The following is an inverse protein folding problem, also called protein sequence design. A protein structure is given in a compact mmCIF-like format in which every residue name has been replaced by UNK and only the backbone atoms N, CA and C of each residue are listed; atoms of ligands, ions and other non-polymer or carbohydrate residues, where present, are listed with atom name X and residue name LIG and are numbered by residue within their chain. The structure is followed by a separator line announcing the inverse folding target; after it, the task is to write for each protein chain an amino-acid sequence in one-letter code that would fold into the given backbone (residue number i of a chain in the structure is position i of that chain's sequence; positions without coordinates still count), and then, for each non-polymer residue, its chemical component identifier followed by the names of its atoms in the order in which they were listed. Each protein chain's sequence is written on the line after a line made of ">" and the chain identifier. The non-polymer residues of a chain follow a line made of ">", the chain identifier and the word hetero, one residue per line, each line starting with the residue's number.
data_IF_128277104906
#
_entry.id   IF_128277104906
#
_cell.length_a   1.000
_cell.length_b   1.000
_cell.length_c   1.000
_cell.angle_alpha   90.00
_cell.angle_beta   90.00
_cell.angle_gamma   90.00
#
_symmetry.space_group_name_H-M   'P 1'
#
loop_
_entity.id
_entity.type
_entity.pdbx_description
1 polymer ?
#
# COMPACT_ATOMS: atom_id res chain seq x y z
N UNK A 1 -36.19 -2.47 -9.69
CA UNK A 1 -35.36 -1.71 -8.79
C UNK A 1 -35.10 -2.27 -7.78
N UNK A 2 -33.96 -3.03 -7.41
CA UNK A 2 -33.19 -3.04 -5.73
C UNK A 2 -32.23 -2.54 -6.30
N UNK A 3 -31.55 -1.86 -5.67
CA UNK A 3 -30.14 -1.50 -5.35
C UNK A 3 -29.43 -2.13 -4.03
N UNK A 4 -28.62 -3.16 -4.45
CA UNK A 4 -27.79 -3.52 -3.27
C UNK A 4 -26.91 -2.63 -2.41
N UNK A 5 -27.40 -1.67 -1.64
CA UNK A 5 -26.51 -0.90 -0.89
C UNK A 5 -25.36 -2.00 0.32
N UNK A 6 -24.59 -2.26 -0.19
CA UNK A 6 -24.14 -3.64 0.66
C UNK A 6 -22.66 -2.64 1.38
N UNK A 7 -22.88 -1.93 2.22
CA UNK A 7 -21.53 -1.51 3.06
C UNK A 7 -20.51 -0.77 2.21
N UNK A 8 -20.56 0.59 2.45
CA UNK A 8 -19.42 1.98 2.11
C UNK A 8 -18.86 1.01 3.00
N UNK A 9 -16.96 0.89 1.86
CA UNK A 9 -16.06 0.52 2.60
C UNK A 9 -15.31 1.68 3.35
N UNK A 10 -15.69 1.48 4.47
CA UNK A 10 -15.30 2.78 5.44
C UNK A 10 -13.34 2.74 5.08
N UNK A 11 -13.00 3.48 4.67
CA UNK A 11 -11.72 3.64 4.72
C UNK A 11 -10.96 4.25 6.16
N UNK A 12 -10.01 3.90 7.24
CA UNK A 12 -9.47 4.15 8.20
C UNK A 12 -8.01 5.02 7.63
N UNK A 13 -7.86 6.01 8.50
CA UNK A 13 -6.42 6.67 8.66
C UNK A 13 -5.81 5.62 9.47
N UNK A 14 -4.15 5.84 9.03
CA UNK A 14 -3.60 5.13 10.08
C UNK A 14 -2.74 6.15 11.00
N UNK A 15 -2.84 5.73 11.80
CA UNK A 15 -2.21 6.85 13.17
C UNK A 15 -1.05 7.47 13.03
N UNK A 16 0.14 6.86 12.16
CA UNK A 16 1.42 6.87 12.53
C UNK A 16 1.76 7.87 11.00
N UNK A 17 1.08 7.68 10.12
CA UNK A 17 0.87 7.92 8.52
C UNK A 17 0.03 9.20 7.77
N UNK A 18 -1.04 8.78 8.15
CA UNK A 18 -2.33 9.38 7.67
C UNK A 18 -3.03 9.04 6.71
N UNK A 19 -2.23 8.06 6.26
CA UNK A 19 -3.03 7.46 4.85
C UNK A 19 -4.11 6.69 4.97
N UNK A 20 -4.99 6.70 4.15
CA UNK A 20 -6.47 5.51 4.23
C UNK A 20 -6.30 4.13 4.07
N UNK A 21 -6.49 3.24 4.54
CA UNK A 21 -6.86 1.79 4.38
C UNK A 21 -8.17 1.51 4.57
N UNK A 22 -8.19 0.01 3.90
CA UNK A 22 -9.22 -0.68 4.68
C UNK A 22 -9.20 -1.65 5.90
N UNK A 23 -9.87 -1.12 6.93
CA UNK A 23 -9.75 -1.77 8.48
C UNK A 23 -9.01 -3.48 7.93
N UNK A 24 -9.31 -4.18 7.21
CA UNK A 24 -8.03 -5.66 6.71
C UNK A 24 -7.06 -4.89 6.59
N UNK A 25 -6.34 -4.06 5.90
CA UNK A 25 -5.32 -3.80 5.61
C UNK A 25 -4.45 -3.16 6.79
N UNK A 26 -5.12 -2.34 7.55
CA UNK A 26 -4.19 -1.59 8.30
C UNK A 26 -3.68 -2.38 9.63
N UNK A 27 -4.63 -3.62 9.82
CA UNK A 27 -3.92 -4.30 11.05
C UNK A 27 -2.26 -4.47 10.31
N UNK A 28 -2.07 -4.71 9.19
CA UNK A 28 -0.87 -5.12 8.55
C UNK A 28 -0.08 -3.68 8.10
N UNK A 29 -0.71 -3.04 8.32
CA UNK A 29 0.44 -1.56 7.65
C UNK A 29 0.82 -1.40 9.38
N UNK A 30 -0.04 -0.75 10.39
CA UNK A 30 0.09 -0.08 11.23
C UNK A 30 1.76 -0.61 12.20
N UNK A 31 1.92 -2.26 12.01
CA UNK A 31 3.20 -2.78 12.94
C UNK A 31 4.48 -2.42 11.87
N UNK A 32 3.95 -2.34 10.68
CA UNK A 32 4.87 -2.13 9.61
C UNK A 32 5.31 -0.64 9.14
N UNK A 33 4.20 0.47 9.23
CA UNK A 33 4.86 1.49 9.56
C UNK A 33 5.75 2.43 10.12
N UNK A 34 5.21 1.51 11.82
CA UNK A 34 5.79 2.21 13.22
C UNK A 34 7.47 1.66 12.85
N UNK A 35 7.34 0.51 12.67
CA UNK A 35 9.12 0.40 12.55
C UNK A 35 9.59 0.88 11.23
N UNK A 36 9.30 1.82 10.52
CA UNK A 36 9.62 2.84 9.45
C UNK A 36 9.79 4.09 9.87
N UNK A 37 8.55 4.18 10.59
CA UNK A 37 8.92 5.50 11.28
C UNK A 37 10.32 5.78 12.15
N UNK A 38 10.44 4.92 13.08
CA UNK A 38 10.66 4.44 14.14
C UNK A 38 12.61 4.63 13.45
N UNK A 39 12.50 3.57 12.23
CA UNK A 39 14.26 3.49 11.77
C UNK A 39 14.30 5.09 11.15
N UNK A 40 13.31 5.88 10.43
CA UNK A 40 13.53 7.08 9.96
C UNK A 40 13.84 8.32 11.01
N UNK A 41 13.26 8.04 12.80
CA UNK A 41 13.56 9.00 13.30
C UNK A 41 14.59 8.69 14.36
N UNK A 42 15.22 7.57 13.80
CA UNK A 42 16.30 7.39 14.51
C UNK A 42 17.85 7.65 13.79
N UNK A 43 17.83 8.05 12.36
CA UNK A 43 18.56 8.58 11.22
C UNK A 43 18.47 10.02 11.67
N UNK A 44 17.38 10.79 11.76
CA UNK A 44 17.80 12.01 12.63
C UNK A 44 18.37 12.73 13.67
N UNK A 45 19.08 14.03 13.70
CA UNK A 45 19.64 14.25 14.51
C UNK A 45 18.94 14.10 15.67
N UNK A 46 19.38 14.61 16.99
CA UNK A 46 19.02 14.18 18.83
C UNK A 46 17.38 15.55 18.38
N UNK A 47 17.79 16.38 18.31
CA UNK A 47 17.10 17.38 18.35
C UNK A 47 15.72 17.45 17.35
N UNK A 48 15.77 17.01 16.43
CA UNK A 48 14.60 16.42 15.06
C UNK A 48 14.32 15.22 15.82
N UNK A 49 14.35 14.32 17.00
CA UNK A 49 13.72 13.55 17.09
C UNK A 49 12.52 13.42 17.39
N UNK A 50 11.15 12.84 16.90
CA UNK A 50 10.08 13.05 17.58
C UNK A 50 9.72 11.71 18.19
N UNK A 51 8.60 12.03 19.25
CA UNK A 51 8.38 10.87 20.15
C UNK A 51 7.85 9.95 19.53
N UNK A 52 7.59 8.51 19.83
CA UNK A 52 6.59 7.51 19.47
C UNK A 52 5.32 7.81 18.90
N UNK A 53 4.56 7.63 18.14
CA UNK A 53 3.22 8.17 18.06
C UNK A 53 2.28 6.94 18.84
N UNK A 54 1.27 7.54 19.45
CA UNK A 54 0.64 7.18 20.36
C UNK A 54 -0.73 6.40 19.55
N UNK A 55 -0.84 5.00 19.80
CA UNK A 55 -2.13 4.64 19.44
C UNK A 55 -3.71 5.02 19.81
N UNK A 56 -3.93 5.59 19.42
CA UNK A 56 -5.64 7.14 19.87
C UNK A 56 -6.22 5.46 20.62
N UNK A 57 -6.40 4.42 20.89
CA UNK A 57 -7.03 3.17 21.66
C UNK A 57 -6.93 3.19 23.22
N UNK A 58 -4.74 3.47 23.50
CA UNK A 58 -4.61 3.59 24.63
C UNK A 58 -5.31 4.70 25.42
N UNK A 59 -5.64 5.50 25.19
CA UNK A 59 -6.58 6.95 25.58
C UNK A 59 -8.15 6.50 26.08
N UNK A 60 -8.36 5.67 25.86
CA UNK A 60 -9.98 5.59 25.79
C UNK A 60 -9.78 4.25 27.02
N UNK A 61 -8.59 3.72 27.58
CA UNK A 61 -8.94 2.65 28.19
C UNK A 61 -8.33 3.29 29.82
N UNK A 62 -8.49 4.77 30.71
CA UNK A 62 -8.21 5.35 31.44
C UNK A 62 -9.18 5.70 32.42
N UNK A 63 -9.98 6.13 31.56
CA UNK A 63 -11.49 6.43 31.83
C UNK A 63 -11.93 4.78 32.65
N UNK A 64 -11.94 4.27 33.62
CA UNK A 64 -13.01 3.64 34.68
C UNK A 64 -13.33 2.08 33.98
N UNK A 65 -12.68 1.53 34.27
CA UNK A 65 -13.73 0.43 35.17
C UNK A 65 -12.93 -0.97 35.72
N UNK A 66 -12.53 -0.66 37.77
CA UNK A 66 -12.49 -1.83 38.10
C UNK A 66 -12.84 -2.93 38.29
N UNK A 67 -12.89 -3.96 37.05
CA UNK A 67 -13.14 -5.25 36.84
C UNK A 67 -12.11 -5.81 36.80
N UNK A 68 -11.20 -6.79 37.67
CA UNK A 68 -10.99 -8.09 37.98
C UNK A 68 -11.78 -8.58 37.14
N UNK A 69 -11.00 -9.80 36.36
CA UNK A 69 -10.98 -11.22 35.97
C UNK A 69 -9.98 -11.66 34.99
N UNK A 70 -8.90 -11.93 35.35
CA UNK A 70 -7.81 -12.16 34.17
C UNK A 70 -8.35 -13.42 32.94
N UNK A 71 -8.30 -12.90 31.96
CA UNK A 71 -7.73 -14.02 31.25
C UNK A 71 -6.79 -13.46 30.18
N UNK A 72 -5.89 -14.57 31.36
CA UNK A 72 -4.12 -15.08 30.51
C UNK A 72 -5.27 -15.87 29.51
N UNK A 73 -4.97 -15.22 28.22
CA UNK A 73 -5.05 -15.93 26.79
C UNK A 73 -3.21 -16.42 26.88
N UNK A 74 -3.05 -17.37 27.17
CA UNK A 74 -2.04 -18.04 26.66
C UNK A 74 -2.64 -18.83 25.51
N UNK A 75 -1.90 -17.69 24.24
CA UNK A 75 -1.99 -18.37 22.96
C UNK A 75 -0.73 -19.16 23.09
N UNK A 76 -1.15 -20.29 23.19
CA UNK A 76 -0.41 -21.62 22.75
C UNK A 76 0.22 -21.20 20.96
N UNK A 77 1.52 -20.51 21.38
CA UNK A 77 2.15 -20.80 20.07
C UNK A 77 2.64 -22.23 20.13
N UNK A 78 1.86 -23.25 19.58
CA UNK A 78 1.54 -24.16 18.85
C UNK A 78 2.64 -24.08 17.57
N UNK A 79 3.97 -23.94 17.36
CA UNK A 79 4.81 -23.51 16.07
C UNK A 79 4.58 -25.35 15.57
N UNK A 80 3.36 -24.85 14.74
CA UNK A 80 3.90 -25.81 13.16
C UNK A 80 5.42 -25.40 12.98
N UNK A 81 5.70 -26.37 12.36
CA UNK A 81 6.99 -26.03 12.02
C UNK A 81 6.65 -25.95 11.04
N UNK A 82 7.08 -24.59 10.08
CA UNK A 82 6.43 -23.83 8.90
C UNK A 82 7.13 -24.66 7.89
N UNK A 83 7.19 -25.84 7.29
CA UNK A 83 7.62 -26.63 6.41
C UNK A 83 6.42 -25.77 5.22
N UNK A 84 7.14 -25.16 4.49
CA UNK A 84 6.66 -24.60 3.38
C UNK A 84 6.80 -26.11 2.69
N UNK A 85 5.22 -26.66 1.95
CA UNK A 85 5.31 -27.20 1.41
C UNK A 85 6.36 -27.18 0.21
N UNK A 86 7.20 -27.79 -0.27
CA UNK A 86 8.13 -27.50 -1.58
C UNK A 86 7.35 -26.72 -2.66
N UNK A 87 7.44 -26.11 -3.18
CA UNK A 87 6.85 -25.64 -4.39
C UNK A 87 7.72 -26.81 -5.68
N UNK A 88 6.41 -27.07 -6.19
CA UNK A 88 7.14 -28.28 -7.54
C UNK A 88 7.72 -27.81 -7.89
N UNK A 89 8.97 -27.22 -7.96
CA UNK A 89 9.92 -26.57 -9.23
C UNK A 89 9.88 -27.48 -9.82
N UNK A 90 9.66 -26.98 -11.17
CA UNK A 90 9.62 -28.08 -12.61
C UNK A 90 11.13 -28.06 -12.49
N UNK A 91 10.98 -29.13 -12.45
CA UNK A 91 12.64 -30.24 -13.00
C UNK A 91 13.50 -29.36 -14.35
N UNK A 92 12.52 -28.99 -15.03
CA UNK A 92 13.14 -28.09 -16.38
C UNK A 92 11.79 -26.96 -16.38
N UNK A 93 12.57 -25.76 -15.72
CA UNK A 93 11.49 -24.48 -16.58
C UNK A 93 11.50 -24.16 -17.43
N UNK A 94 10.36 -23.62 -17.90
CA UNK A 94 9.91 -23.03 -18.86
C UNK A 94 10.80 -22.59 -20.00
N UNK A 95 11.43 -22.40 -20.93
CA UNK A 95 12.35 -21.66 -21.60
C UNK A 95 11.79 -20.41 -21.80
N UNK A 96 12.66 -19.42 -21.67
CA UNK A 96 11.65 -18.10 -21.99
C UNK A 96 10.95 -17.75 -23.44
N UNK A 97 10.16 -17.92 -22.91
CA UNK A 97 9.19 -17.79 -24.06
C UNK A 97 9.45 -16.08 -24.39
N UNK A 98 10.18 -15.67 -25.45
CA UNK A 98 10.77 -14.38 -25.75
C UNK A 98 9.21 -14.06 -26.48
N UNK A 99 8.34 -13.16 -25.35
CA UNK A 99 7.17 -12.84 -25.44
C UNK A 99 7.39 -11.79 -26.72
N UNK A 100 6.38 -11.73 -27.82
CA UNK A 100 7.10 -10.49 -28.81
C UNK A 100 7.09 -9.03 -28.33
N UNK A 101 6.27 -9.04 -27.17
CA UNK A 101 5.48 -7.27 -26.28
C UNK A 101 6.47 -7.31 -24.97
N UNK A 102 7.23 -8.60 -24.94
CA UNK A 102 8.19 -8.00 -23.59
C UNK A 102 10.25 -8.19 -23.94
N UNK A 103 10.43 -7.44 -24.86
CA UNK A 103 11.48 -7.13 -25.64
C UNK A 103 12.75 -6.65 -24.47
N UNK A 104 13.78 -7.31 -23.92
CA UNK A 104 14.64 -7.14 -22.95
C UNK A 104 15.20 -5.78 -23.91
N UNK A 105 15.64 -4.98 -23.24
CA UNK A 105 16.12 -3.61 -24.02
C UNK A 105 17.68 -4.00 -23.38
N UNK A 106 18.56 -4.48 -23.77
CA UNK A 106 19.74 -4.26 -23.53
C UNK A 106 20.52 -3.33 -24.83
N UNK A 107 21.10 -2.26 -23.89
CA UNK A 107 21.54 -1.24 -24.16
C UNK A 107 22.68 -1.40 -25.34
N UNK A 108 22.46 -0.73 -26.61
CA UNK A 108 23.57 -0.37 -27.39
C UNK A 108 23.55 0.83 -28.23
N UNK A 109 24.27 2.03 -27.78
CA UNK A 109 24.43 3.18 -28.29
C UNK A 109 24.26 3.03 -30.47
N UNK A 110 23.18 4.06 -30.62
CA UNK A 110 23.05 4.41 -31.75
C UNK A 110 22.26 5.41 -31.96
N UNK A 111 23.19 6.69 -32.53
CA UNK A 111 22.28 7.84 -32.61
C UNK A 111 21.40 7.85 -33.78
N UNK A 112 20.24 7.57 -33.15
CA UNK A 112 19.00 8.23 -34.77
C UNK A 112 17.98 9.00 -34.26
N UNK A 113 18.13 9.81 -35.46
CA UNK A 113 17.19 11.47 -35.17
C UNK A 113 15.84 11.14 -34.92
N UNK A 114 15.29 10.90 -34.16
CA UNK A 114 13.85 10.83 -34.04
C UNK A 114 12.99 12.09 -34.28
N UNK A 115 12.67 12.37 -35.65
CA UNK A 115 11.30 13.11 -35.41
C UNK A 115 9.87 12.88 -34.77
N UNK A 116 10.40 13.53 -33.66
CA UNK A 116 8.98 13.27 -33.18
C UNK A 116 7.97 14.33 -32.86
N UNK A 117 7.03 13.90 -34.06
CA UNK A 117 5.66 14.69 -34.82
C UNK A 117 4.72 14.84 -32.93
N UNK A 118 5.19 16.27 -32.51
CA UNK A 118 4.83 16.58 -31.17
C UNK A 118 3.19 16.16 -31.35
N UNK A 119 2.89 15.64 -30.01
CA UNK A 119 1.33 14.87 -29.55
C UNK A 119 0.97 16.61 -28.61
N UNK A 120 0.08 17.66 -29.58
CA UNK A 120 -0.48 18.60 -28.68
C UNK A 120 -0.80 18.27 -27.18
N UNK A 121 -0.84 18.85 -26.27
CA UNK A 121 -1.35 18.68 -24.82
C UNK A 121 -2.56 18.55 -24.56
N UNK A 122 -2.86 17.64 -23.76
CA UNK A 122 -3.91 17.39 -23.11
C UNK A 122 -4.80 18.13 -22.86
N UNK A 123 -4.32 19.44 -22.58
CA UNK A 123 -5.47 20.67 -21.82
C UNK A 123 -5.92 21.57 -22.81
N UNK A 124 -6.16 21.06 -23.83
CA UNK A 124 -6.59 21.65 -25.49
C UNK A 124 -7.69 20.80 -25.32
N UNK A 125 -7.81 19.86 -24.99
CA UNK A 125 -9.90 19.33 -25.57
C UNK A 125 -11.12 19.73 -24.55
N UNK A 126 -10.91 20.55 -23.75
CA UNK A 126 -12.02 21.43 -23.22
C UNK A 126 -12.62 22.78 -23.94
N UNK A 127 -11.83 23.38 -24.90
CA UNK A 127 -12.43 24.14 -25.39
C UNK A 127 -13.36 23.86 -26.85
N UNK A 128 -13.30 22.92 -27.27
CA UNK A 128 -13.98 22.29 -28.36
C UNK A 128 -15.27 22.32 -28.21
N UNK A 129 -16.16 21.35 -26.73
CA UNK A 129 -17.25 21.45 -26.20
C UNK A 129 -17.96 22.88 -26.03
N UNK A 130 -17.44 23.94 -25.61
CA UNK A 130 -18.15 25.13 -25.63
C UNK A 130 -18.95 26.09 -26.86
N UNK A 131 -18.93 25.53 -27.84
CA UNK A 131 -19.24 26.38 -29.34
C UNK A 131 -20.29 25.32 -30.53
N UNK A 132 -21.16 24.69 -29.69
CA UNK A 132 -22.12 23.91 -30.39
C UNK A 132 -22.93 23.63 -29.23
N UNK A 133 -23.60 25.35 -29.05
CA UNK A 133 -24.74 25.51 -28.40
C UNK A 133 -25.36 26.78 -29.40
N UNK A 134 -25.85 27.01 -30.52
CA UNK A 134 -26.06 27.69 -30.76
C UNK A 134 -27.26 27.81 -32.20
N UNK A 135 -28.01 26.61 -32.17
CA UNK A 135 -29.37 27.18 -33.08
C UNK A 135 -30.42 26.41 -32.35
#
# INVERSE_FOLDING_TARGET
>A
MSDCIKNPRSFIPCFVCGRLFAQHSLKFHQPKCLLRWQADNKKKPLNERHPTPIDPKIWLADSGEDEDLGHTLEKEEQSIPEVRPATRTLLYPTPNIVHPVIFSVNKARGKQATTIREQPSPRQRISDYNSKGDF
#
